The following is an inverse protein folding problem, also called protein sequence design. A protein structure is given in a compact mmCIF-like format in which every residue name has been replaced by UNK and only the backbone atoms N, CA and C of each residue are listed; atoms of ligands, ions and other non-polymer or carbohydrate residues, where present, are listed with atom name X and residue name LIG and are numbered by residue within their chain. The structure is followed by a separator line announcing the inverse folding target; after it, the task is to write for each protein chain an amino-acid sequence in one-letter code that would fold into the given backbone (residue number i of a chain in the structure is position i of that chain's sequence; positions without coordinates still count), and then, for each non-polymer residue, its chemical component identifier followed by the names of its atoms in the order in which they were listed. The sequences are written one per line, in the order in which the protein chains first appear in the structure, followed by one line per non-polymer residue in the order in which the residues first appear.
data_IF_285699941830
#
_entry.id   IF_285699941830
#
_cell.length_a   1.000
_cell.length_b   1.000
_cell.length_c   1.000
_cell.angle_alpha   90.00
_cell.angle_beta   90.00
_cell.angle_gamma   90.00
#
_symmetry.space_group_name_H-M   'P 1'
#
loop_
_entity.id
_entity.type
_entity.pdbx_description
1 polymer ?
#
# COMPACT_ATOMS: atom_id res chain seq x y z
N UNK A 1 7.25 8.87 -16.81
CA UNK A 1 7.36 10.33 -16.10
C UNK A 1 6.69 10.54 -15.13
N UNK A 2 7.53 11.14 -13.99
CA UNK A 2 7.21 11.61 -12.84
C UNK A 2 6.38 12.31 -13.12
N UNK A 3 4.75 12.23 -12.60
CA UNK A 3 3.89 13.46 -12.47
C UNK A 3 4.55 13.83 -11.04
N UNK A 4 5.23 14.66 -11.26
CA UNK A 4 5.38 15.92 -9.99
C UNK A 4 4.63 17.14 -10.15
N UNK A 5 3.37 17.02 -9.64
CA UNK A 5 2.40 18.47 -9.46
C UNK A 5 3.16 19.30 -8.74
N UNK A 6 3.39 20.28 -9.27
CA UNK A 6 4.02 21.77 -8.75
C UNK A 6 3.15 21.95 -7.12
N UNK A 7 4.19 21.88 -6.12
CA UNK A 7 3.06 22.83 -4.83
C UNK A 7 2.02 23.93 -5.06
N UNK A 8 2.42 25.03 -5.97
CA UNK A 8 1.21 25.55 -6.27
C UNK A 8 0.30 25.03 -6.53
N UNK A 9 -0.16 24.36 -7.38
CA UNK A 9 -1.27 23.94 -7.88
C UNK A 9 -1.82 22.48 -7.05
N UNK A 10 -1.26 22.41 -5.83
CA UNK A 10 -1.66 21.05 -5.06
C UNK A 10 -2.81 21.57 -4.13
N UNK A 11 -3.96 20.46 -4.37
CA UNK A 11 -4.61 21.63 -3.03
C UNK A 11 -4.94 21.34 -1.89
N UNK A 12 -3.47 19.81 -1.54
CA UNK A 12 -3.57 20.07 -0.41
C UNK A 12 -2.10 20.90 0.40
N UNK A 13 -2.07 21.66 -0.77
CA UNK A 13 -1.42 23.05 -0.21
C UNK A 13 -1.77 24.11 0.70
N UNK A 14 -3.06 23.80 0.21
CA UNK A 14 -4.67 24.69 0.95
C UNK A 14 -4.83 24.23 2.63
N UNK A 15 -4.62 22.63 2.68
CA UNK A 15 -4.87 22.35 3.76
C UNK A 15 -4.06 22.68 4.97
N UNK A 16 -2.23 22.66 4.55
CA UNK A 16 -1.62 22.69 5.34
C UNK A 16 -1.42 24.29 5.66
N UNK A 17 -2.22 25.27 4.94
CA UNK A 17 -2.28 27.02 5.15
C UNK A 17 -3.61 27.35 6.08
N UNK A 18 -4.49 26.00 6.64
CA UNK A 18 -6.00 25.78 6.93
C UNK A 18 -6.07 25.94 8.41
N UNK A 19 -4.97 26.72 9.15
CA UNK A 19 -4.98 26.51 10.63
C UNK A 19 -5.42 25.22 11.16
N UNK A 20 -4.41 24.40 10.76
CA UNK A 20 -4.50 22.67 11.09
C UNK A 20 -6.50 22.44 11.35
N UNK A 21 -7.29 22.64 10.28
CA UNK A 21 -8.68 22.25 10.06
C UNK A 21 -8.35 21.51 9.01
N UNK A 22 -9.34 20.69 9.03
CA UNK A 22 -9.94 19.83 7.86
C UNK A 22 -10.62 20.93 6.38
N UNK A 23 -10.54 20.93 5.41
CA UNK A 23 -10.76 21.52 4.13
C UNK A 23 -11.63 20.76 3.50
N UNK A 24 -12.84 20.95 2.73
CA UNK A 24 -13.84 20.81 2.17
C UNK A 24 -13.60 21.66 0.83
N UNK A 25 -13.66 20.96 -0.44
CA UNK A 25 -14.13 21.71 -1.98
C UNK A 25 -15.25 20.85 -2.44
N UNK A 26 -16.38 21.56 -2.63
CA UNK A 26 -17.68 20.36 -2.86
C UNK A 26 -17.47 20.55 -4.55
N UNK A 27 -16.90 21.87 -5.11
CA UNK A 27 -16.35 22.14 -6.49
C UNK A 27 -15.40 22.37 -6.80
N UNK A 28 -14.03 21.32 -7.14
CA UNK A 28 -13.10 22.49 -7.56
C UNK A 28 -12.94 23.05 -8.80
N UNK A 29 -13.63 23.15 -9.45
CA UNK A 29 -13.80 23.75 -10.68
C UNK A 29 -14.58 25.29 -10.46
N UNK A 30 -15.08 25.36 -9.30
CA UNK A 30 -15.99 26.55 -8.85
C UNK A 30 -14.99 27.35 -7.63
N UNK A 31 -13.83 26.53 -7.24
CA UNK A 31 -13.74 27.27 -5.60
C UNK A 31 -12.54 27.95 -6.19
N UNK A 32 -12.68 29.16 -5.94
CA UNK A 32 -11.84 30.59 -5.88
C UNK A 32 -10.12 29.87 -5.83
N UNK A 33 -9.48 29.32 -4.86
CA UNK A 33 -8.16 28.62 -4.88
C UNK A 33 -8.05 27.20 -5.81
N UNK A 34 -8.93 26.87 -6.09
CA UNK A 34 -8.45 25.71 -6.74
C UNK A 34 -8.59 25.46 -8.22
N UNK A 35 -9.73 26.45 -9.02
CA UNK A 35 -9.91 26.64 -10.68
C UNK A 35 -9.31 26.99 -11.27
N UNK A 36 -8.19 28.05 -10.91
CA UNK A 36 -7.03 27.78 -11.78
C UNK A 36 -6.48 26.39 -11.96
N UNK A 37 -6.18 25.60 -10.89
CA UNK A 37 -5.44 24.20 -11.17
C UNK A 37 -6.12 23.71 -11.92
N UNK A 38 -7.50 23.68 -11.88
CA UNK A 38 -8.22 22.59 -12.38
C UNK A 38 -8.59 23.40 -13.98
N UNK A 39 -8.29 24.46 -14.11
CA UNK A 39 -8.49 24.54 -15.80
C UNK A 39 -6.48 24.45 -16.70
N UNK A 40 -5.66 24.42 -15.68
CA UNK A 40 -4.74 23.68 -16.41
C UNK A 40 -4.45 22.29 -16.60
N UNK A 41 -5.04 21.27 -15.76
CA UNK A 41 -5.17 20.31 -15.80
C UNK A 41 -6.45 19.27 -15.68
N UNK A 42 -7.23 19.07 -17.11
CA UNK A 42 -8.76 18.81 -17.23
C UNK A 42 -9.45 17.53 -16.29
N UNK A 43 -7.87 16.71 -16.66
CA UNK A 43 -8.30 15.55 -15.61
C UNK A 43 -8.39 15.50 -13.44
N UNK A 44 -7.90 17.01 -13.08
CA UNK A 44 -8.44 17.26 -12.17
C UNK A 44 -9.81 16.65 -11.46
N UNK A 45 -9.91 16.44 -10.03
CA UNK A 45 -11.01 15.97 -9.27
C UNK A 45 -11.83 16.89 -8.95
N UNK A 46 -13.03 16.61 -9.23
CA UNK A 46 -13.85 17.69 -9.08
C UNK A 46 -14.48 17.87 -7.61
N UNK A 47 -14.08 17.01 -6.58
CA UNK A 47 -14.48 17.08 -5.10
C UNK A 47 -12.81 17.23 -4.79
N UNK A 48 -13.02 17.46 -3.56
CA UNK A 48 -11.44 17.12 -2.56
C UNK A 48 -12.35 17.34 -1.06
N UNK A 49 -11.76 16.66 -0.15
CA UNK A 49 -11.55 17.03 0.98
C UNK A 49 -10.64 16.40 1.92
N UNK A 50 -9.50 17.31 2.84
CA UNK A 50 -8.69 17.05 3.20
C UNK A 50 -8.62 16.91 4.66
N UNK A 51 -7.84 16.41 5.26
CA UNK A 51 -7.16 16.83 6.74
C UNK A 51 -5.97 16.74 7.22
N UNK A 52 -5.56 17.71 8.02
CA UNK A 52 -4.17 17.58 8.41
C UNK A 52 -3.96 16.82 9.43
N UNK A 53 -2.44 15.79 8.65
CA UNK A 53 -1.73 15.07 9.40
C UNK A 53 -0.83 16.11 11.03
N UNK A 54 -1.33 16.27 11.65
CA UNK A 54 -0.53 16.82 13.01
C UNK A 54 0.21 16.34 14.01
N UNK A 55 1.80 15.95 13.68
CA UNK A 55 2.55 15.40 14.98
C UNK A 55 2.19 16.20 15.79
N UNK A 56 2.34 15.05 17.11
CA UNK A 56 2.22 15.01 18.44
C UNK A 56 3.21 16.53 19.19
N UNK A 57 4.01 16.87 18.26
CA UNK A 57 4.77 18.36 18.70
C UNK A 57 4.20 19.30 17.72
N UNK A 58 2.99 19.29 17.40
CA UNK A 58 2.05 20.55 16.89
C UNK A 58 2.24 20.70 15.46
N UNK A 59 3.53 20.08 14.75
CA UNK A 59 3.52 20.17 13.45
C UNK A 59 3.15 19.46 12.26
N UNK A 60 2.61 20.33 11.54
CA UNK A 60 1.75 19.60 10.07
C UNK A 60 2.52 18.99 9.32
N UNK A 61 2.49 17.67 8.87
CA UNK A 61 3.43 16.78 8.35
C UNK A 61 3.02 16.28 6.94
N UNK A 62 1.86 16.67 6.61
CA UNK A 62 1.09 16.30 5.41
C UNK A 62 -0.69 15.92 5.34
N UNK A 63 -1.92 15.63 4.51
CA UNK A 63 -2.58 15.48 4.71
C UNK A 63 -3.19 14.13 4.24
N UNK A 64 -4.13 14.03 5.33
CA UNK A 64 -4.77 12.63 4.49
C UNK A 64 -6.44 13.15 3.99
N UNK A 65 -6.22 12.68 3.04
CA UNK A 65 -7.40 13.39 1.81
C UNK A 65 -7.72 12.23 1.03
N UNK A 66 -9.37 12.71 0.46
CA UNK A 66 -10.36 11.90 -0.38
C UNK A 66 -10.60 12.73 -1.70
N UNK A 67 -10.51 12.28 -3.06
CA UNK A 67 -11.19 13.00 -3.82
C UNK A 67 -12.17 12.41 -4.56
N UNK A 68 -13.08 12.99 -5.89
CA UNK A 68 -14.15 12.36 -6.69
C UNK A 68 -14.10 13.40 -7.69
N UNK A 69 -14.05 12.76 -8.78
CA UNK A 69 -14.43 13.02 -10.25
C UNK A 69 -15.79 13.25 -10.48
N UNK A 70 -16.88 13.40 -9.83
CA UNK A 70 -18.22 14.62 -9.28
C UNK A 70 -18.03 15.21 -8.17
N UNK A 71 -18.81 16.32 -8.52
CA UNK A 71 -18.82 17.24 -7.31
C UNK A 71 -19.58 16.50 -6.05
N UNK A 72 -19.46 16.81 -4.72
CA UNK A 72 -20.06 15.86 -3.63
C UNK A 72 -20.10 17.44 -2.27
N UNK A 73 -21.16 16.90 -1.54
CA UNK A 73 -21.13 17.67 -0.18
C UNK A 73 -20.99 16.84 0.68
N UNK A 74 -20.12 16.52 1.81
CA UNK A 74 -19.93 15.85 2.68
C UNK A 74 -20.75 16.63 3.70
N UNK A 75 -21.30 15.23 4.57
CA UNK A 75 -21.86 15.65 5.88
C UNK A 75 -19.87 15.51 6.81
N UNK A 76 -21.00 16.18 7.57
CA UNK A 76 -19.82 16.83 9.15
C UNK A 76 -19.36 15.41 9.65
N UNK A 77 -20.25 14.50 9.91
CA UNK A 77 -19.87 13.32 10.46
C UNK A 77 -18.40 12.57 9.72
N UNK A 78 -19.03 12.82 8.44
CA UNK A 78 -17.64 12.21 7.40
C UNK A 78 -16.64 13.28 7.55
N UNK A 79 -17.24 14.38 7.56
CA UNK A 79 -15.61 15.32 7.79
C UNK A 79 -14.62 15.01 9.21
N UNK A 80 -15.62 14.64 10.23
CA UNK A 80 -14.85 14.03 11.49
C UNK A 80 -14.28 12.65 11.33
N UNK A 81 -14.51 11.81 10.91
CA UNK A 81 -14.39 10.59 10.45
C UNK A 81 -13.30 10.65 9.91
N UNK A 82 -12.63 11.73 8.88
CA UNK A 82 -11.34 12.14 8.02
C UNK A 82 -10.56 12.29 8.81
N UNK A 83 -10.66 13.21 9.86
CA UNK A 83 -10.18 14.04 10.60
C UNK A 83 -9.75 12.85 11.68
N UNK A 84 -10.60 11.98 12.14
CA UNK A 84 -10.42 10.54 12.97
C UNK A 84 -9.01 9.59 12.40
N UNK A 85 -9.08 9.64 10.94
CA UNK A 85 -8.46 8.93 10.39
C UNK A 85 -7.35 9.65 10.20
N UNK A 86 -6.63 10.67 9.90
CA UNK A 86 -5.37 11.43 10.02
C UNK A 86 -4.97 11.29 11.28
N UNK A 87 -5.45 11.41 12.58
CA UNK A 87 -5.20 11.54 13.59
C UNK A 87 -4.90 9.85 14.42
N UNK A 88 -5.54 8.78 13.70
CA UNK A 88 -5.26 7.62 14.11
C UNK A 88 -3.92 7.43 13.12
N UNK A 89 -3.60 7.80 12.18
CA UNK A 89 -2.37 7.45 10.94
C UNK A 89 -1.23 8.29 11.89
N UNK A 90 -1.14 9.02 12.56
CA UNK A 90 0.16 9.92 12.97
C UNK A 90 0.77 8.90 14.31
N UNK A 91 -0.77 9.06 15.55
CA UNK A 91 -0.47 7.90 16.40
C UNK A 91 0.12 6.84 16.35
N UNK A 92 -0.32 6.24 14.56
CA UNK A 92 0.28 4.56 14.40
C UNK A 92 1.87 4.99 14.37
N UNK A 93 2.03 5.81 12.84
CA UNK A 93 3.37 6.42 13.20
C UNK A 93 4.23 6.80 13.75
N UNK A 94 3.76 7.54 15.06
CA UNK A 94 4.95 8.23 16.08
C UNK A 94 5.21 6.89 16.81
N UNK A 95 4.49 6.13 17.45
CA UNK A 95 4.37 5.03 17.95
C UNK A 95 5.27 4.26 17.84
N UNK A 96 5.51 4.06 16.42
CA UNK A 96 6.45 3.19 15.62
C UNK A 96 7.66 3.80 15.72
N UNK A 97 8.25 5.19 15.60
CA UNK A 97 8.88 5.78 16.11
C UNK A 97 9.42 5.94 17.41
N UNK A 98 8.15 5.50 18.65
CA UNK A 98 8.96 5.95 19.76
C UNK A 98 9.51 4.05 20.81
N UNK A 99 8.67 3.36 19.74
CA UNK A 99 9.41 1.72 19.96
C UNK A 99 10.56 1.75 19.59
N UNK A 100 11.42 2.62 18.64
CA UNK A 100 12.72 2.76 17.92
C UNK A 100 13.43 3.79 18.83
N UNK A 101 13.01 4.66 19.81
CA UNK A 101 13.74 5.03 20.81
C UNK A 101 13.74 4.72 22.31
N UNK A 102 13.15 4.01 22.61
CA UNK A 102 13.17 3.24 23.74
C UNK A 102 13.88 1.56 23.61
N UNK A 103 14.56 1.39 22.39
CA UNK A 103 15.32 0.53 21.84
C UNK A 103 17.33 1.06 22.05
N UNK A 104 16.90 1.89 22.77
CA UNK A 104 18.88 2.83 22.24
C UNK A 104 19.80 3.22 23.83
N UNK A 105 18.60 2.58 24.83
CA UNK A 105 19.24 2.59 26.18
C UNK A 105 19.91 1.47 26.65
N UNK A 106 19.41 0.00 26.31
CA UNK A 106 20.21 -1.03 26.19
C UNK A 106 21.31 -1.82 25.24
N UNK A 107 22.24 -1.43 24.89
CA UNK A 107 23.04 -2.18 24.32
C UNK A 107 23.77 -1.33 23.23
N UNK A 108 25.49 -0.74 23.38
CA UNK A 108 26.38 0.24 22.47
C UNK A 108 26.49 -0.88 21.15
N UNK A 109 25.37 -0.85 20.38
CA UNK A 109 26.00 -1.45 18.82
C UNK A 109 24.88 -0.64 17.98
N UNK A 110 24.83 0.63 17.80
CA UNK A 110 24.33 1.20 16.56
C UNK A 110 24.31 0.10 15.68
N UNK A 111 23.66 -0.73 15.08
CA UNK A 111 23.01 -1.23 13.95
C UNK A 111 23.01 -0.19 13.12
N UNK A 112 23.14 0.42 12.08
CA UNK A 112 23.30 1.15 11.12
C UNK A 112 22.14 0.19 10.30
N UNK A 113 20.89 0.92 10.26
CA UNK A 113 20.29 0.98 8.44
C UNK A 113 20.71 0.18 7.78
N UNK A 114 21.19 -0.97 7.33
CA UNK A 114 21.87 -1.57 6.12
C UNK A 114 21.19 -1.96 5.05
N UNK A 115 20.88 -0.78 4.17
CA UNK A 115 20.62 -0.81 2.70
C UNK A 115 21.56 -2.31 2.01
N UNK A 116 21.26 -3.16 1.50
CA UNK A 116 21.88 -4.30 0.89
C UNK A 116 21.71 -4.12 -0.91
N UNK A 117 22.56 -3.83 -1.64
CA UNK A 117 22.64 -3.86 -2.92
C UNK A 117 22.81 -5.44 -3.64
N UNK A 118 21.60 -5.40 -4.33
CA UNK A 118 21.42 -7.10 -5.01
C UNK A 118 21.33 -6.57 -6.31
N UNK A 119 22.48 -6.73 -7.46
CA UNK A 119 22.36 -6.62 -8.51
C UNK A 119 21.03 -7.59 -9.52
N UNK A 120 21.04 -8.52 -9.15
CA UNK A 120 20.06 -9.63 -9.31
C UNK A 120 18.87 -9.93 -8.37
N UNK A 121 17.52 -9.62 -8.29
CA UNK A 121 16.70 -10.56 -7.34
C UNK A 121 15.47 -10.33 -8.79
N UNK A 122 14.52 -11.63 -8.11
CA UNK A 122 13.23 -11.94 -9.06
C UNK A 122 12.06 -11.29 -7.84
N UNK A 123 11.38 -10.39 -8.07
CA UNK A 123 10.33 -9.88 -7.83
C UNK A 123 9.13 -10.74 -8.09
N UNK A 124 8.08 -10.93 -7.12
CA UNK A 124 6.82 -11.46 -7.68
C UNK A 124 6.02 -10.40 -6.67
N UNK A 125 4.84 -10.21 -7.53
CA UNK A 125 3.71 -9.93 -7.13
C UNK A 125 2.02 -10.17 -7.68
N UNK A 126 1.16 -10.44 -6.98
CA UNK A 126 0.55 -10.77 -7.45
C UNK A 126 -0.88 -10.35 -6.75
N UNK A 127 -2.25 -10.13 -7.31
CA UNK A 127 -3.45 -9.23 -7.11
C UNK A 127 -4.55 -10.07 -7.41
N UNK A 128 -5.60 -9.95 -6.84
CA UNK A 128 -6.56 -10.60 -6.93
C UNK A 128 -7.91 -9.91 -8.01
N UNK A 129 -8.48 -10.37 -9.27
CA UNK A 129 -9.12 -9.98 -10.30
C UNK A 129 -10.80 -9.73 -9.89
N UNK A 130 -10.76 -8.62 -9.65
CA UNK A 130 -12.19 -8.14 -9.17
C UNK A 130 -12.30 -7.78 -7.59
N UNK A 131 -11.12 -7.98 -6.87
CA UNK A 131 -11.34 -8.11 -5.54
C UNK A 131 -12.35 -6.85 -4.79
N UNK A 132 -12.36 -6.11 -5.22
CA UNK A 132 -13.17 -5.03 -4.64
C UNK A 132 -14.71 -5.15 -4.80
N UNK A 133 -14.91 -5.64 -6.25
CA UNK A 133 -16.23 -5.98 -6.53
C UNK A 133 -17.29 -6.97 -5.73
N UNK A 134 -15.97 -8.09 -5.37
CA UNK A 134 -16.44 -9.50 -4.89
C UNK A 134 -16.70 -9.11 -3.42
N UNK A 135 -15.95 -8.34 -2.81
CA UNK A 135 -15.66 -8.28 -1.50
C UNK A 135 -16.67 -7.48 -1.03
N UNK A 136 -17.44 -6.27 -2.03
CA UNK A 136 -18.10 -5.57 -0.95
C UNK A 136 -19.82 -6.16 -0.55
N UNK A 137 -19.98 -7.44 -0.50
CA UNK A 137 -21.14 -7.91 0.14
C UNK A 137 -20.94 -9.56 1.65
N UNK A 138 -19.79 -9.07 1.19
CA UNK A 138 -18.94 -10.25 2.26
C UNK A 138 -18.71 -9.48 3.80
N UNK A 139 -19.23 -10.18 4.83
CA UNK A 139 -18.87 -9.87 6.35
C UNK A 139 -17.58 -9.93 6.55
N UNK A 140 -16.85 -8.47 6.72
CA UNK A 140 -15.51 -8.29 7.65
C UNK A 140 -14.78 -9.55 7.74
N UNK A 141 -15.47 -10.52 8.69
CA UNK A 141 -14.74 -11.73 9.28
C UNK A 141 -14.15 -12.57 7.86
N UNK A 142 -15.87 -13.05 6.99
CA UNK A 142 -15.23 -13.74 5.94
C UNK A 142 -14.29 -13.63 5.02
N UNK A 143 -14.12 -12.20 4.42
CA UNK A 143 -12.94 -11.46 3.80
C UNK A 143 -11.57 -11.76 4.54
N UNK A 144 -11.58 -11.75 5.41
CA UNK A 144 -10.13 -12.07 6.22
C UNK A 144 -9.81 -13.85 6.45
N UNK A 145 -10.94 -14.26 6.54
CA UNK A 145 -10.77 -15.89 6.26
C UNK A 145 -10.14 -16.61 4.90
N UNK A 146 -10.88 -16.11 3.70
CA UNK A 146 -11.01 -15.89 2.36
C UNK A 146 -9.21 -15.30 2.25
N UNK A 147 -8.78 -14.17 2.60
CA UNK A 147 -7.53 -14.07 2.51
C UNK A 147 -6.20 -14.60 3.42
N UNK A 148 -7.17 -14.89 4.44
CA UNK A 148 -5.63 -16.06 5.07
C UNK A 148 -5.35 -17.33 4.52
N UNK A 149 -6.78 -17.92 4.06
CA UNK A 149 -6.82 -19.22 3.60
C UNK A 149 -5.49 -19.05 1.85
N UNK A 150 -6.07 -18.24 1.08
CA UNK A 150 -4.97 -17.97 0.32
C UNK A 150 -3.67 -17.36 0.10
N UNK A 151 -3.46 -16.54 1.38
CA UNK A 151 -2.00 -16.20 1.72
C UNK A 151 -1.26 -17.38 2.00
N UNK A 152 -2.01 -17.95 3.47
CA UNK A 152 -1.27 -19.18 3.81
C UNK A 152 -1.09 -20.26 2.96
N UNK A 153 -1.49 -20.41 2.47
CA UNK A 153 -1.10 -21.09 0.51
C UNK A 153 0.04 -20.57 -0.15
N UNK A 154 -0.03 -19.54 -0.49
CA UNK A 154 0.88 -18.65 -1.06
C UNK A 154 2.41 -18.88 0.05
N UNK A 155 2.17 -19.01 1.21
CA UNK A 155 3.71 -18.54 1.94
C UNK A 155 4.11 -19.93 1.80
N UNK A 156 3.44 -20.84 2.17
CA UNK A 156 3.77 -22.92 2.04
C UNK A 156 4.75 -22.78 0.63
N UNK A 157 3.97 -22.41 -0.51
CA UNK A 157 4.44 -22.21 -2.08
C UNK A 157 5.82 -21.35 -1.99
N UNK A 158 6.23 -20.41 -1.71
CA UNK A 158 7.18 -19.37 -1.20
C UNK A 158 8.38 -20.05 -0.72
N UNK A 159 7.69 -20.86 0.79
CA UNK A 159 8.86 -21.50 1.48
C UNK A 159 9.39 -22.63 0.63
N UNK A 160 8.44 -23.31 -0.03
CA UNK A 160 8.96 -24.30 -0.85
C UNK A 160 9.79 -24.46 -1.96
N UNK A 161 9.61 -22.99 -2.37
CA UNK A 161 10.85 -22.30 -3.67
C UNK A 161 12.11 -21.48 -3.24
N UNK A 162 12.34 -21.82 -1.58
CA UNK A 162 12.79 -20.71 -0.99
C UNK A 162 12.67 -19.30 -1.60
N UNK A 163 11.55 -18.90 -2.11
CA UNK A 163 11.32 -17.20 -1.92
C UNK A 163 11.41 -16.75 -0.89
N UNK A 164 11.43 -15.31 -0.61
CA UNK A 164 10.81 -14.58 0.49
C UNK A 164 9.92 -13.50 0.80
N UNK A 165 8.76 -14.12 1.69
CA UNK A 165 7.93 -13.45 1.87
C UNK A 165 8.12 -11.89 1.82
N UNK A 166 7.75 -11.09 1.23
CA UNK A 166 7.87 -9.25 1.90
C UNK A 166 6.70 -8.60 2.31
N UNK A 167 5.78 -9.16 1.80
CA UNK A 167 4.88 -8.14 2.66
C UNK A 167 3.00 -8.44 1.69
N UNK A 168 1.88 -8.11 2.45
CA UNK A 168 0.72 -8.23 2.05
C UNK A 168 0.24 -6.59 1.82
N UNK A 169 -0.05 -6.18 0.71
CA UNK A 169 -0.54 -4.68 0.51
C UNK A 169 -2.26 -4.68 -0.24
N UNK A 170 -3.32 -5.11 1.15
CA UNK A 170 -4.63 -5.10 0.78
C UNK A 170 -4.78 -6.59 0.58
N UNK A 171 -5.23 -6.85 -0.89
CA UNK A 171 -5.48 -8.40 -1.65
C UNK A 171 -4.01 -8.42 -2.43
N UNK A 172 -3.36 -8.10 -2.17
CA UNK A 172 -1.32 -8.10 -3.31
C UNK A 172 -1.17 -9.20 -2.34
N UNK A 173 -0.26 -9.20 -2.90
CA UNK A 173 1.12 -10.49 -2.27
C UNK A 173 2.17 -10.30 -2.95
N UNK A 174 3.26 -9.77 -2.01
CA UNK A 174 4.36 -9.25 -2.65
C UNK A 174 5.61 -10.49 -2.09
N UNK A 175 6.82 -10.89 -3.05
CA UNK A 175 7.43 -11.90 -2.68
C UNK A 175 9.14 -11.59 -3.45
N UNK A 176 10.19 -12.02 -2.71
CA UNK A 176 11.19 -12.18 -3.90
C UNK A 176 11.72 -13.06 -3.78
N UNK A 177 12.39 -13.54 -5.04
CA UNK A 177 13.65 -14.31 -5.10
C UNK A 177 15.37 -14.18 -5.21
N UNK A 178 16.13 -14.46 -4.62
CA UNK A 178 17.40 -14.34 -4.90
C UNK A 178 17.80 -13.18 -3.44
N UNK A 179 17.16 -13.25 -2.63
CA UNK A 179 17.74 -12.86 -1.30
C UNK A 179 17.49 -13.30 0.05
N UNK A 180 18.20 -13.41 0.86
CA UNK A 180 19.72 -13.00 0.98
C UNK A 180 20.66 -13.49 0.16
N UNK A 181 20.34 -14.40 -0.49
CA UNK A 181 21.25 -15.70 -0.39
C UNK A 181 21.44 -15.90 -2.36
N UNK A 182 22.09 -14.82 -3.02
CA UNK A 182 22.24 -14.82 -5.06
C UNK A 182 22.50 -16.03 -5.16
N UNK A 183 21.09 -17.02 -5.50
CA UNK A 183 21.13 -18.30 -6.10
C UNK A 183 20.85 -17.68 -7.26
N UNK A 184 21.55 -18.46 -8.38
CA UNK A 184 21.54 -18.21 -9.63
C UNK A 184 20.16 -18.64 -10.34
N UNK A 185 19.45 -19.48 -9.90
CA UNK A 185 18.18 -20.06 -10.67
C UNK A 185 16.96 -19.38 -9.56
N UNK A 186 17.28 -18.11 -9.37
CA UNK A 186 15.95 -17.39 -8.34
C UNK A 186 15.09 -17.39 -9.48
N UNK A 187 15.33 -16.66 -10.89
CA UNK A 187 14.38 -16.38 -11.45
C UNK A 187 13.81 -17.64 -11.74
N UNK A 188 13.81 -18.57 -12.13
CA UNK A 188 13.37 -20.04 -12.69
C UNK A 188 12.31 -20.14 -11.37
N UNK A 189 12.96 -20.29 -10.18
CA UNK A 189 12.28 -20.89 -8.94
C UNK A 189 10.75 -19.74 -8.45
N UNK A 190 10.93 -18.53 -9.00
CA UNK A 190 10.26 -17.28 -8.63
C UNK A 190 9.04 -17.82 -10.11
N UNK A 191 9.56 -18.09 -11.17
CA UNK A 191 8.55 -18.44 -11.92
C UNK A 191 7.70 -19.57 -11.46
N UNK A 192 8.68 -21.22 -10.98
CA UNK A 192 7.79 -22.00 -11.10
C UNK A 192 6.64 -21.69 -9.95
N UNK A 193 7.22 -20.79 -8.61
CA UNK A 193 6.48 -20.49 -7.36
C UNK A 193 4.66 -20.05 -7.75
N UNK A 194 5.11 -18.83 -9.45
CA UNK A 194 3.99 -18.09 -9.38
C UNK A 194 3.11 -19.07 -10.05
N UNK A 195 3.38 -20.48 -11.32
CA UNK A 195 2.66 -21.00 -11.60
C UNK A 195 2.08 -22.06 -10.62
N UNK A 196 2.73 -22.22 -9.42
CA UNK A 196 1.56 -23.18 -8.55
C UNK A 196 0.86 -22.29 -7.70
N UNK A 197 1.07 -21.08 -7.96
CA UNK A 197 0.11 -20.17 -6.97
C UNK A 197 -1.28 -20.13 -7.79
N UNK A 198 -0.82 -19.98 -9.12
CA UNK A 198 -2.29 -20.51 -10.38
C UNK A 198 -2.32 -21.60 -9.81
N UNK A 199 -1.92 -23.06 -9.89
CA UNK A 199 -2.30 -24.17 -9.81
C UNK A 199 -2.99 -24.52 -8.54
N UNK A 200 -2.85 -23.82 -7.05
CA UNK A 200 -3.21 -23.47 -6.14
C UNK A 200 -4.85 -23.26 -5.94
N UNK A 201 -4.72 -22.05 -6.61
CA UNK A 201 -5.68 -20.87 -6.73
C UNK A 201 -6.89 -22.07 -7.56
N UNK A 202 -6.79 -22.49 -8.48
CA UNK A 202 -7.36 -23.59 -9.26
C UNK A 202 -7.96 -24.55 -8.38
N UNK A 203 -7.18 -25.05 -8.08
CA UNK A 203 -7.55 -26.16 -7.07
C UNK A 203 -8.41 -25.69 -5.64
N UNK A 204 -8.44 -24.25 -5.02
CA UNK A 204 -9.40 -24.12 -4.13
C UNK A 204 -10.64 -23.53 -5.07
N UNK A 205 -10.72 -23.05 -6.70
CA UNK A 205 -11.74 -22.55 -7.09
C UNK A 205 -12.74 -23.53 -7.36
N UNK A 206 -12.08 -25.01 -7.70
CA UNK A 206 -12.87 -26.27 -7.67
C UNK A 206 -13.23 -26.56 -6.80
N UNK A 207 -13.14 -26.15 -5.36
CA UNK A 207 -13.82 -26.95 -4.38
C UNK A 207 -15.04 -25.32 -4.27
N UNK A 208 -14.58 -24.82 -4.02
CA UNK A 208 -15.62 -23.45 -4.22
C UNK A 208 -16.56 -23.41 -5.22
N UNK A 209 -16.75 -23.69 -6.62
CA UNK A 209 -17.66 -24.44 -7.42
C UNK A 209 -18.19 -25.11 -7.26
N UNK A 210 -17.77 -26.41 -6.34
CA UNK A 210 -18.84 -27.52 -5.55
C UNK A 210 -20.09 -26.90 -5.02
N UNK A 211 -19.44 -25.90 -4.22
CA UNK A 211 -20.27 -25.27 -3.22
C UNK A 211 -20.96 -24.11 -3.76
N UNK A 212 -21.38 -24.31 -5.00
CA UNK A 212 -21.51 -23.15 -5.82
C UNK A 212 -21.60 -21.61 -5.38
N UNK A 213 -19.92 -21.04 -5.29
CA UNK A 213 -19.39 -20.25 -5.05
C UNK A 213 -18.62 -19.73 -6.30
N UNK A 214 -18.44 -18.38 -6.24
CA UNK A 214 -17.74 -17.52 -7.78
C UNK A 214 -16.51 -17.92 -7.74
N UNK A 215 -15.66 -18.25 -8.50
CA UNK A 215 -14.01 -18.68 -8.66
C UNK A 215 -13.32 -17.53 -8.34
N UNK A 216 -12.38 -17.19 -7.93
CA UNK A 216 -11.35 -16.40 -7.40
C UNK A 216 -10.18 -16.67 -8.71
N UNK A 217 -10.23 -15.47 -8.92
CA UNK A 217 -8.93 -15.30 -10.08
C UNK A 217 -7.63 -14.27 -9.48
N UNK A 218 -6.47 -14.81 -10.24
CA UNK A 218 -5.18 -14.07 -9.82
C UNK A 218 -4.25 -13.74 -11.14
N UNK A 219 -4.13 -12.52 -10.54
CA UNK A 219 -2.94 -11.87 -11.59
C UNK A 219 -1.68 -12.23 -10.97
N UNK A 220 -0.38 -12.60 -11.27
CA UNK A 220 1.09 -12.52 -11.12
C UNK A 220 1.88 -11.62 -12.04
N UNK A 221 1.96 -11.23 -11.67
CA UNK A 221 3.75 -10.38 -12.51
C UNK A 221 5.26 -10.97 -12.13
N UNK A 222 5.71 -10.85 -12.50
CA UNK A 222 7.55 -11.45 -12.31
C UNK A 222 8.26 -10.60 -12.79
N UNK A 223 9.01 -10.14 -12.15
CA UNK A 223 10.92 -9.33 -12.97
C UNK A 223 11.64 -9.47 -12.19
N UNK A 224 12.32 -9.57 -13.50
CA UNK A 224 14.02 -9.45 -12.55
C UNK A 224 15.23 -8.52 -12.67
N UNK A 225 15.92 -7.97 -12.03
CA UNK A 225 16.43 -7.00 -11.96
C UNK A 225 17.38 -6.28 -10.68
N UNK A 226 17.86 -5.43 -10.49
CA UNK A 226 18.87 -4.71 -9.44
C UNK A 226 17.81 -4.42 -8.42
N UNK A 227 18.00 -4.50 -7.40
CA UNK A 227 17.22 -4.06 -6.32
C UNK A 227 18.32 -3.57 -5.05
N UNK A 228 17.49 -2.96 -4.00
CA UNK A 228 17.98 -2.63 -2.54
C UNK A 228 16.98 -3.17 -1.93
N UNK A 229 17.77 -4.06 -0.97
CA UNK A 229 16.81 -4.87 0.08
C UNK A 229 17.32 -4.25 1.64
N UNK A 230 16.53 -4.17 2.75
CA UNK A 230 16.83 -3.45 3.83
C UNK A 230 16.28 -3.88 4.75
N UNK A 231 16.30 -3.35 6.17
CA UNK A 231 15.54 -3.92 7.47
C UNK A 231 15.46 -2.03 7.84
N UNK A 232 13.76 -1.42 7.38
CA UNK A 232 13.63 -0.43 8.25
C UNK A 232 13.44 -1.00 9.84
N UNK A 233 13.01 0.79 10.43
CA UNK A 233 12.42 0.09 11.95
C UNK A 233 12.13 -0.73 12.32
N UNK A 234 10.76 -1.29 11.56
CA UNK A 234 10.23 -2.70 12.23
C UNK A 234 10.11 -3.67 10.94
N UNK A 235 10.62 -3.07 9.42
CA UNK A 235 10.21 -4.47 8.50
C UNK A 235 10.98 -4.35 7.33
N UNK A 236 11.68 -5.59 7.51
CA UNK A 236 12.85 -6.00 6.01
C UNK A 236 11.27 -5.40 4.77
N UNK A 237 11.90 -4.63 3.81
CA UNK A 237 11.68 -4.37 2.72
C UNK A 237 12.94 -4.20 1.52
N UNK A 238 11.76 -4.02 0.13
CA UNK A 238 13.01 -3.92 -0.92
C UNK A 238 12.90 -3.05 -1.61
N UNK A 239 13.47 -2.08 -2.69
CA UNK A 239 13.24 -0.75 -2.89
C UNK A 239 14.05 -0.69 -4.50
N UNK A 240 13.53 0.16 -5.25
CA UNK A 240 14.25 0.10 -6.54
C UNK A 240 13.67 0.00 -8.23
N UNK A 241 13.56 0.60 -9.06
CA UNK A 241 13.21 0.35 -10.34
C UNK A 241 12.64 -0.88 -10.81
N UNK A 242 13.56 -1.55 -10.05
CA UNK A 242 12.45 -3.43 -10.60
C UNK A 242 11.37 -3.29 -9.54
N UNK A 243 10.83 -2.65 -8.72
CA UNK A 243 9.79 -3.32 -8.06
C UNK A 243 8.90 -2.49 -7.92
#
# INVERSE_FOLDING_TARGET
MTNKIPRQLAICSHVLNNNSKPLVINDVSLDERTKHAFELAPNFPRFYAGSPIISNTGYTLGTFCVFDDAPKQLEHSKIDGLRMLADQFINVYESTLDTSTNFQESTANSEKIKGEYFSSASILFSDFVGFTEKTEELEPGQLIEILDSFFSGFDKIMDRFSIKKIKTIGDAYMAVGGIPDLNSDHADRTVQAALEMINYVRGINFQQKALGNEPWEIRIGVHTGPVIAGKTSSEFDIWGDSV
#
